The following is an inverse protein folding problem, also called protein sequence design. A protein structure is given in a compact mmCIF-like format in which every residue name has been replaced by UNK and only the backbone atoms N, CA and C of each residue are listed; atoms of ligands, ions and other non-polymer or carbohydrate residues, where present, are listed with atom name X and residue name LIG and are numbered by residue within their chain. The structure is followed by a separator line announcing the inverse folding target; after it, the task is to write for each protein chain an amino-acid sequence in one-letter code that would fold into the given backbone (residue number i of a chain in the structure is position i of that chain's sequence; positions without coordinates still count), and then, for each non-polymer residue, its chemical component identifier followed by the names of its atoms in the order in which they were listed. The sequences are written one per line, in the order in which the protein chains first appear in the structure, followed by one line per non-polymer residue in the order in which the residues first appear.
data_IF_621394521082
#
_entry.id   IF_621394521082
#
_cell.length_a   1.000
_cell.length_b   1.000
_cell.length_c   1.000
_cell.angle_alpha   90.00
_cell.angle_beta   90.00
_cell.angle_gamma   90.00
#
_symmetry.space_group_name_H-M   'P 1'
#
loop_
_entity.id
_entity.type
_entity.pdbx_description
1 polymer ?
#
# COMPACT_ATOMS: atom_id res chain seq x y z
N UNK A 1 9.23 24.90 24.14
CA UNK A 1 8.54 25.97 24.91
C UNK A 1 7.08 24.99 25.31
N UNK A 2 6.86 25.16 26.49
CA UNK A 2 5.80 24.78 27.05
C UNK A 2 4.58 26.19 27.09
N UNK A 3 3.22 25.59 26.70
CA UNK A 3 2.31 26.62 26.54
C UNK A 3 1.53 26.07 27.43
N UNK A 4 1.67 27.23 28.72
CA UNK A 4 1.10 27.33 30.05
C UNK A 4 -0.65 27.71 30.49
N UNK A 5 -0.86 28.38 29.28
CA UNK A 5 -2.23 28.89 29.15
C UNK A 5 -3.16 28.05 28.61
N UNK A 6 -4.23 27.31 29.23
CA UNK A 6 -5.07 26.24 28.47
C UNK A 6 -6.01 27.33 27.81
N UNK A 7 -6.41 28.47 27.45
CA UNK A 7 -7.14 29.10 26.96
C UNK A 7 -6.13 29.39 24.97
N UNK A 8 -4.97 29.37 25.12
CA UNK A 8 -4.07 28.99 23.59
C UNK A 8 -4.48 28.30 22.73
N UNK A 9 -4.65 27.25 23.65
CA UNK A 9 -5.56 25.87 22.50
C UNK A 9 -6.33 25.87 21.93
N UNK A 10 -6.97 26.82 22.49
CA UNK A 10 -8.93 27.75 21.72
C UNK A 10 -8.50 28.53 20.80
N UNK A 11 -7.10 28.50 20.40
CA UNK A 11 -7.03 29.83 19.17
C UNK A 11 -6.02 29.22 18.32
N UNK A 12 -5.47 27.86 18.49
CA UNK A 12 -4.33 27.14 17.68
C UNK A 12 -5.80 25.92 16.76
N UNK A 13 -6.88 25.62 17.67
CA UNK A 13 -7.95 24.83 16.75
C UNK A 13 -9.06 25.68 16.52
N UNK A 14 -9.11 26.19 15.30
CA UNK A 14 -9.37 26.85 14.93
C UNK A 14 -10.48 26.25 13.17
N UNK A 15 -10.04 24.89 13.42
CA UNK A 15 -11.01 24.16 12.09
C UNK A 15 -11.99 23.07 12.71
N UNK A 16 -13.41 24.13 11.88
CA UNK A 16 -14.31 23.40 12.33
C UNK A 16 -14.44 22.09 11.53
N UNK A 17 -14.54 20.97 13.00
CA UNK A 17 -14.23 19.72 12.22
C UNK A 17 -15.89 19.07 11.69
N UNK A 18 -16.15 19.31 10.71
CA UNK A 18 -17.74 18.75 10.26
C UNK A 18 -17.40 17.61 10.05
N UNK A 19 -18.30 17.08 11.00
CA UNK A 19 -18.68 15.33 11.39
C UNK A 19 -19.53 15.20 10.72
N UNK A 20 -19.87 14.39 9.30
CA UNK A 20 -21.03 13.82 8.68
C UNK A 20 -21.79 12.96 9.58
N UNK A 21 -22.83 13.14 9.30
CA UNK A 21 -24.14 12.22 9.83
C UNK A 21 -23.85 10.57 10.15
N UNK A 22 -22.92 10.17 9.22
CA UNK A 22 -22.30 8.89 9.16
C UNK A 22 -21.62 8.42 10.84
N UNK A 23 -20.79 9.40 10.65
CA UNK A 23 -19.52 9.33 11.90
C UNK A 23 -20.10 9.82 13.34
N UNK A 24 -21.20 10.33 13.54
CA UNK A 24 -21.78 10.86 15.05
C UNK A 24 -22.04 9.16 15.63
N UNK A 25 -22.50 8.18 15.20
CA UNK A 25 -22.80 6.74 16.01
C UNK A 25 -21.36 6.73 16.70
N UNK A 26 -20.26 6.80 15.96
CA UNK A 26 -18.83 5.88 16.89
C UNK A 26 -18.60 7.01 18.05
N UNK A 27 -18.90 8.19 18.61
CA UNK A 27 -18.79 8.92 19.63
C UNK A 27 -19.85 8.92 21.00
N UNK A 28 -21.15 8.59 20.75
CA UNK A 28 -21.89 8.43 21.58
C UNK A 28 -21.53 7.26 22.89
N UNK A 29 -20.79 6.66 22.87
CA UNK A 29 -20.24 5.46 23.94
C UNK A 29 -19.14 6.13 24.88
N UNK A 30 -18.54 7.22 25.31
CA UNK A 30 -17.60 7.26 26.15
C UNK A 30 -18.20 8.25 27.27
N UNK A 31 -18.46 7.78 28.27
CA UNK A 31 -19.21 8.13 29.15
C UNK A 31 -17.90 8.44 30.67
N UNK A 32 -17.40 9.68 30.63
CA UNK A 32 -16.71 9.89 31.74
C UNK A 32 -16.63 9.83 32.65
N UNK A 33 -15.49 9.09 34.11
CA UNK A 33 -16.27 9.12 35.08
C UNK A 33 -15.05 10.32 35.77
N UNK A 34 -15.47 11.32 36.11
CA UNK A 34 -15.07 12.49 37.11
C UNK A 34 -14.00 11.59 37.81
N UNK A 35 -12.65 12.63 38.61
CA UNK A 35 -12.02 12.33 39.42
C UNK A 35 -12.02 12.83 40.88
N UNK A 36 -11.87 12.02 41.73
CA UNK A 36 -11.65 11.86 43.54
C UNK A 36 -10.40 11.79 43.71
N UNK A 37 -10.12 12.46 44.91
CA UNK A 37 -8.44 12.62 44.79
C UNK A 37 -8.72 12.52 46.54
N UNK A 38 -7.44 12.19 47.15
CA UNK A 38 -7.01 11.50 48.23
C UNK A 38 -6.29 10.52 48.77
N UNK A 39 -5.30 9.69 49.16
CA UNK A 39 -4.57 8.90 49.81
C UNK A 39 -4.74 9.34 50.87
N UNK A 40 -5.12 8.20 51.75
CA UNK A 40 -3.70 7.66 52.97
C UNK A 40 -4.00 6.05 53.00
N UNK A 41 -2.12 5.82 52.76
CA UNK A 41 -2.10 4.36 53.49
C UNK A 41 -2.67 3.91 55.11
N UNK A 42 -2.16 2.70 55.73
CA UNK A 42 -1.39 1.77 55.33
C UNK A 42 -2.12 0.08 55.76
N UNK A 43 -1.22 -1.01 55.69
CA UNK A 43 -0.96 -1.75 56.34
C UNK A 43 -1.67 -3.52 55.70
N UNK A 44 -0.67 -4.24 55.48
CA UNK A 44 -0.36 -6.11 56.20
C UNK A 44 -1.35 -6.71 56.49
N UNK A 45 -0.54 -7.95 55.77
CA UNK A 45 -1.25 -9.52 56.22
C UNK A 45 -2.04 -10.50 55.54
N UNK A 46 -1.71 -11.50 54.89
CA UNK A 46 -0.70 -12.74 55.22
C UNK A 46 -1.34 -13.85 55.08
N UNK A 47 -0.65 -15.14 54.77
CA UNK A 47 -1.17 -16.07 54.33
C UNK A 47 -2.26 -17.02 53.70
N UNK A 48 -2.67 -17.98 52.73
CA UNK A 48 -1.91 -19.25 52.07
C UNK A 48 -2.99 -20.09 51.97
N UNK A 49 -2.48 -21.02 51.26
CA UNK A 49 -1.15 -22.27 51.47
C UNK A 49 -0.72 -22.18 50.04
N UNK A 50 -0.04 -23.14 49.47
CA UNK A 50 -0.43 -25.10 49.40
C UNK A 50 1.10 -25.30 49.09
N UNK A 51 2.08 -26.21 49.90
CA UNK A 51 2.91 -26.55 49.09
C UNK A 51 3.39 -27.98 48.23
N UNK A 52 4.20 -27.90 47.43
CA UNK A 52 5.35 -29.32 47.31
C UNK A 52 6.25 -29.21 47.23
N UNK A 53 7.38 -29.95 48.21
CA UNK A 53 9.01 -29.96 48.03
C UNK A 53 9.21 -31.19 48.50
N UNK A 54 10.12 -32.00 47.18
CA UNK A 54 10.95 -33.06 47.16
C UNK A 54 11.34 -33.24 46.00
N UNK A 55 12.66 -33.64 46.34
CA UNK A 55 13.61 -34.55 45.36
C UNK A 55 14.16 -35.98 46.12
N UNK A 56 13.90 -36.95 45.59
CA UNK A 56 15.32 -37.74 45.08
C UNK A 56 15.15 -38.17 43.83
N UNK A 57 16.20 -38.39 43.12
CA UNK A 57 16.64 -39.12 41.79
C UNK A 57 17.43 -40.50 42.45
N UNK A 58 17.73 -41.77 42.02
CA UNK A 58 18.06 -41.86 40.30
C UNK A 58 17.48 -43.17 39.53
N UNK A 59 17.89 -43.00 38.10
CA UNK A 59 17.95 -44.58 37.43
C UNK A 59 16.45 -45.13 36.82
N UNK A 60 16.26 -44.86 35.39
CA UNK A 60 16.45 -45.52 34.37
C UNK A 60 16.69 -45.50 32.87
N UNK A 61 17.36 -46.25 32.36
CA UNK A 61 17.82 -46.42 30.81
C UNK A 61 16.65 -46.58 29.94
N UNK A 62 15.85 -45.43 29.19
CA UNK A 62 15.34 -46.35 27.97
C UNK A 62 15.72 -45.44 26.73
N UNK A 63 16.24 -45.52 25.63
CA UNK A 63 16.25 -44.79 24.61
C UNK A 63 15.07 -44.29 23.83
N UNK A 64 14.58 -43.49 23.43
CA UNK A 64 13.56 -42.97 21.99
C UNK A 64 13.99 -42.01 21.73
N UNK A 65 14.61 -42.89 20.16
CA UNK A 65 15.41 -41.94 19.00
C UNK A 65 13.74 -41.39 18.53
N UNK A 66 13.86 -40.07 18.86
CA UNK A 66 12.86 -38.83 18.57
C UNK A 66 13.46 -38.66 17.15
N UNK A 67 12.73 -39.76 15.68
CA UNK A 67 13.23 -39.18 14.17
C UNK A 67 13.28 -37.58 14.37
N UNK A 68 14.38 -36.95 14.03
CA UNK A 68 13.79 -35.75 13.74
C UNK A 68 12.71 -35.38 12.11
N UNK A 69 12.21 -34.93 12.29
CA UNK A 69 10.68 -34.42 11.62
C UNK A 69 11.37 -33.50 10.55
N UNK A 70 12.12 -33.62 9.79
CA UNK A 70 12.28 -32.11 8.96
C UNK A 70 10.62 -31.77 8.88
N UNK A 71 10.56 -30.10 9.58
CA UNK A 71 9.85 -29.25 9.20
C UNK A 71 10.14 -29.28 8.30
N UNK A 72 9.35 -29.72 6.98
CA UNK A 72 8.50 -29.19 5.54
C UNK A 72 8.06 -27.91 6.03
N UNK A 73 8.47 -26.45 6.41
CA UNK A 73 7.52 -25.64 6.14
C UNK A 73 6.95 -25.46 4.81
N UNK A 74 5.87 -25.60 4.59
CA UNK A 74 4.97 -25.46 3.35
C UNK A 74 5.80 -24.31 2.31
N UNK A 75 6.81 -24.09 2.12
CA UNK A 75 7.37 -22.86 1.03
C UNK A 75 6.02 -22.54 0.52
N UNK A 76 5.35 -21.73 1.22
CA UNK A 76 4.30 -21.09 0.33
C UNK A 76 4.64 -19.99 -0.92
N UNK A 77 4.54 -20.83 -1.69
CA UNK A 77 4.82 -20.29 -3.18
C UNK A 77 3.76 -19.65 -3.39
N UNK A 78 3.99 -18.35 -3.29
CA UNK A 78 3.12 -17.08 -3.69
C UNK A 78 2.92 -17.48 -4.96
N UNK A 79 1.33 -17.48 -5.25
CA UNK A 79 1.08 -17.78 -6.41
C UNK A 79 1.61 -17.11 -7.66
N UNK A 80 2.32 -17.87 -8.70
CA UNK A 80 3.14 -16.79 -9.67
C UNK A 80 2.16 -16.30 -10.85
N UNK A 81 1.49 -15.46 -10.24
CA UNK A 81 0.59 -14.84 -10.61
C UNK A 81 1.29 -13.94 -11.89
N UNK A 82 0.74 -14.81 -13.46
CA UNK A 82 1.42 -14.38 -14.44
C UNK A 82 0.49 -13.76 -15.48
N UNK A 83 0.84 -12.31 -15.44
CA UNK A 83 0.49 -11.32 -15.93
C UNK A 83 0.73 -11.14 -17.88
N UNK A 84 -0.44 -11.80 -18.08
CA UNK A 84 -0.09 -10.62 -19.63
C UNK A 84 -0.07 -9.01 -19.68
N UNK A 85 1.37 -9.33 -20.10
CA UNK A 85 1.71 -7.56 -20.16
C UNK A 85 2.60 -7.54 -21.43
N UNK A 86 2.83 -6.23 -22.20
CA UNK A 86 3.27 -6.06 -23.55
C UNK A 86 4.66 -5.44 -23.16
N UNK A 87 5.63 -5.84 -23.97
CA UNK A 87 6.82 -6.00 -23.57
C UNK A 87 7.89 -6.13 -22.64
N UNK A 88 8.97 -6.04 -22.67
CA UNK A 88 10.50 -7.18 -21.60
C UNK A 88 10.49 -6.46 -20.27
N UNK A 89 10.18 -5.48 -19.53
CA UNK A 89 10.29 -4.51 -18.75
C UNK A 89 12.01 -3.93 -18.15
N UNK A 90 12.43 -4.08 -19.47
CA UNK A 90 13.94 -4.14 -19.16
C UNK A 90 14.34 -2.89 -18.06
N UNK A 91 14.00 -1.76 -18.27
CA UNK A 91 14.06 -0.68 -17.63
C UNK A 91 13.26 -0.69 -16.46
N UNK A 92 12.35 -1.41 -16.24
CA UNK A 92 11.90 -1.38 -14.81
C UNK A 92 10.59 -0.34 -14.95
N UNK A 93 9.78 -0.24 -15.94
CA UNK A 93 9.16 1.05 -15.81
C UNK A 93 7.13 0.01 -16.72
N UNK A 94 6.86 0.06 -15.49
CA UNK A 94 5.26 -0.70 -15.99
C UNK A 94 4.60 0.68 -16.16
N UNK A 95 3.84 0.13 -16.90
CA UNK A 95 2.58 1.12 -17.54
C UNK A 95 0.98 0.48 -17.12
N UNK A 96 0.46 1.06 -16.19
CA UNK A 96 -1.11 0.32 -16.25
C UNK A 96 -1.99 1.35 -16.88
N UNK A 97 -2.89 0.63 -17.92
CA UNK A 97 -3.44 1.20 -18.74
C UNK A 97 -5.24 0.20 -18.18
N UNK A 98 -6.32 0.74 -18.61
CA UNK A 98 -7.73 0.28 -18.67
C UNK A 98 -8.20 0.28 -20.06
N UNK A 99 -8.52 -0.59 -20.76
CA UNK A 99 -9.40 -1.55 -22.01
C UNK A 99 -10.30 -2.65 -21.76
N UNK A 100 -11.16 -2.45 -21.14
CA UNK A 100 -12.20 -3.61 -21.21
C UNK A 100 -12.89 -4.28 -22.74
N UNK A 101 -12.25 -3.58 -23.87
CA UNK A 101 -12.40 -4.31 -24.49
C UNK A 101 -11.57 -4.71 -25.60
N UNK A 102 -10.11 -4.98 -24.84
CA UNK A 102 -9.31 -5.05 -25.78
C UNK A 102 -7.90 -5.49 -24.50
N UNK A 103 -7.05 -6.36 -25.20
CA UNK A 103 -6.40 -7.44 -24.61
C UNK A 103 -5.08 -6.72 -23.63
N UNK A 104 -4.55 -5.26 -24.55
CA UNK A 104 -3.63 -4.91 -23.97
C UNK A 104 -3.98 -2.97 -24.07
N UNK A 105 -4.08 -2.56 -25.35
CA UNK A 105 -4.50 -1.11 -25.51
C UNK A 105 -4.46 -1.18 -27.08
N UNK A 106 -5.12 0.22 -27.44
CA UNK A 106 -5.70 0.51 -28.89
C UNK A 106 -4.66 0.95 -29.45
N UNK A 107 -4.35 0.39 -30.88
CA UNK A 107 -2.90 1.18 -31.89
C UNK A 107 -3.03 1.85 -31.91
N UNK A 108 -4.25 2.67 -31.51
CA UNK A 108 -3.57 4.83 -32.05
C UNK A 108 -2.81 4.82 -30.54
N UNK A 109 -3.39 4.23 -29.71
CA UNK A 109 -2.82 4.88 -27.90
C UNK A 109 -1.10 4.31 -27.90
N UNK A 110 -1.47 2.90 -28.22
CA UNK A 110 0.19 2.55 -28.29
C UNK A 110 1.19 2.97 -29.38
N UNK A 111 0.79 3.54 -30.68
CA UNK A 111 1.32 4.44 -31.27
C UNK A 111 1.70 5.60 -30.60
N UNK A 112 0.61 6.29 -29.74
CA UNK A 112 1.36 7.65 -28.88
C UNK A 112 2.55 7.99 -28.00
N UNK A 113 1.85 6.08 -27.49
CA UNK A 113 2.87 5.93 -26.12
C UNK A 113 4.65 5.64 -26.84
N UNK A 114 4.49 4.97 -28.02
CA UNK A 114 5.37 4.42 -28.60
C UNK A 114 6.38 5.90 -29.00
N UNK A 115 5.78 6.81 -29.50
CA UNK A 115 6.50 8.23 -29.96
C UNK A 115 6.74 9.13 -28.58
N UNK A 116 6.03 8.87 -27.41
CA UNK A 116 6.64 9.67 -26.57
C UNK A 116 7.94 8.39 -26.11
N UNK A 117 7.55 7.41 -25.83
CA UNK A 117 8.92 6.36 -25.20
C UNK A 117 10.11 6.66 -26.52
N UNK A 118 10.33 6.69 -27.68
CA UNK A 118 11.29 7.40 -28.48
C UNK A 118 11.78 8.60 -28.12
N UNK A 119 10.89 9.25 -27.71
CA UNK A 119 11.74 10.55 -27.92
C UNK A 119 12.21 11.01 -26.02
N UNK A 120 12.17 9.81 -25.48
CA UNK A 120 12.73 9.16 -24.06
C UNK A 120 13.94 8.38 -24.04
N UNK A 121 14.53 8.04 -25.66
CA UNK A 121 15.45 6.88 -25.88
C UNK A 121 14.97 5.72 -24.90
N UNK A 122 13.91 5.24 -25.05
CA UNK A 122 12.49 4.19 -24.70
C UNK A 122 12.46 3.61 -25.44
N UNK A 123 12.25 2.54 -25.81
CA UNK A 123 12.14 1.00 -26.46
C UNK A 123 10.44 0.47 -25.83
N UNK A 124 9.85 -0.05 -26.77
CA UNK A 124 8.70 -1.09 -26.38
C UNK A 124 9.02 -1.85 -25.39
N UNK A 125 10.37 -2.16 -25.82
CA UNK A 125 10.96 -3.61 -24.71
C UNK A 125 11.24 -2.99 -23.29
N UNK A 126 11.79 -1.96 -23.28
CA UNK A 126 12.28 -0.63 -21.90
C UNK A 126 10.98 -1.24 -21.05
N UNK A 127 9.81 -1.40 -21.10
CA UNK A 127 8.54 -1.33 -20.77
C UNK A 127 7.88 -2.18 -20.25
N UNK A 128 6.51 -2.40 -19.32
CA UNK A 128 5.51 -3.49 -19.33
C UNK A 128 4.78 -2.65 -19.56
N UNK A 129 3.79 -3.32 -20.47
CA UNK A 129 2.36 -2.37 -20.38
C UNK A 129 1.36 -3.52 -19.83
N UNK A 130 0.43 -3.23 -18.84
CA UNK A 130 -0.48 -4.09 -18.45
C UNK A 130 -1.76 -3.78 -18.34
N UNK A 131 -2.70 -4.18 -19.01
CA UNK A 131 -4.30 -3.91 -18.89
C UNK A 131 -4.67 -4.11 -17.60
N UNK A 132 -5.34 -3.22 -16.55
CA UNK A 132 -6.03 -3.85 -15.16
C UNK A 132 -7.67 -4.12 -15.53
N UNK A 133 -7.63 -4.07 -16.82
CA UNK A 133 -9.36 -4.38 -16.96
C UNK A 133 -9.66 -5.93 -16.58
N UNK A 134 -8.76 -7.02 -17.26
CA UNK A 134 -8.45 -8.25 -17.14
C UNK A 134 -8.20 -8.55 -15.49
N UNK A 135 -7.67 -7.74 -15.01
CA UNK A 135 -6.69 -7.88 -13.57
C UNK A 135 -7.49 -6.90 -12.53
N UNK A 136 -8.44 -6.58 -12.75
CA UNK A 136 -8.89 -5.42 -11.44
C UNK A 136 -9.25 -5.19 -9.82
N UNK A 137 -8.86 -7.07 -9.99
CA UNK A 137 -8.69 -6.87 -7.97
C UNK A 137 -8.08 -7.41 -7.81
N UNK A 138 -6.76 -7.59 -8.53
CA UNK A 138 -5.29 -7.33 -8.47
C UNK A 138 -4.47 -6.48 -7.64
N UNK A 139 -4.08 -6.31 -6.53
CA UNK A 139 -3.12 -5.41 -5.36
C UNK A 139 -1.98 -4.74 -6.27
N UNK A 140 -1.94 -3.37 -5.78
CA UNK A 140 -0.28 -3.17 -6.48
C UNK A 140 0.72 -3.51 -6.01
N UNK A 141 0.58 -4.39 -4.34
CA UNK A 141 1.91 -5.02 -4.22
C UNK A 141 2.15 -6.12 -4.50
N UNK A 142 1.14 -7.21 -5.47
CA UNK A 142 1.26 -8.33 -6.15
C UNK A 142 2.40 -7.46 -7.56
N UNK A 143 2.32 -6.73 -8.19
CA UNK A 143 2.89 -5.70 -9.13
C UNK A 143 4.54 -5.65 -8.92
N UNK A 144 4.29 -4.83 -7.59
CA UNK A 144 5.51 -4.56 -7.35
C UNK A 144 6.16 -5.09 -7.26
N UNK A 145 5.44 -6.61 -6.65
CA UNK A 145 6.65 -7.36 -6.06
C UNK A 145 6.78 -8.73 -7.55
N UNK A 146 6.05 -8.97 -8.57
CA UNK A 146 6.31 -9.32 -10.02
C UNK A 146 7.10 -8.41 -10.48
N UNK A 147 6.51 -7.22 -11.15
CA UNK A 147 7.28 -6.44 -12.00
C UNK A 147 8.74 -6.06 -11.35
N UNK A 148 8.71 -5.33 -10.28
CA UNK A 148 9.73 -4.73 -9.19
C UNK A 148 10.09 -3.14 -10.20
N UNK A 149 9.04 -2.27 -10.17
CA UNK A 149 9.50 -1.45 -11.03
C UNK A 149 10.21 -0.10 -10.34
N UNK A 150 10.75 0.73 -11.17
CA UNK A 150 11.45 1.80 -10.62
C UNK A 150 10.91 3.09 -11.11
N UNK A 151 10.11 2.70 -11.84
CA UNK A 151 8.96 3.94 -12.64
C UNK A 151 7.51 3.32 -12.73
N UNK A 152 6.89 3.80 -12.03
CA UNK A 152 5.42 3.38 -12.52
C UNK A 152 4.38 4.73 -13.31
N UNK A 153 3.42 4.08 -14.38
CA UNK A 153 2.97 5.18 -14.99
C UNK A 153 1.51 4.47 -15.13
N UNK A 154 0.51 5.07 -14.51
CA UNK A 154 -1.04 5.32 -14.62
C UNK A 154 -1.86 5.63 -15.23
N UNK A 155 -2.43 5.27 -16.39
CA UNK A 155 -3.18 6.05 -17.02
C UNK A 155 -4.78 5.87 -16.52
N UNK A 156 -5.47 6.94 -16.64
CA UNK A 156 -6.38 7.55 -16.14
C UNK A 156 -7.26 6.36 -14.60
N UNK A 157 -8.36 6.77 -14.30
CA UNK A 157 -8.65 6.29 -12.67
C UNK A 157 -8.80 5.04 -12.94
N UNK A 158 -9.60 4.48 -13.77
CA UNK A 158 -9.90 2.90 -14.13
C UNK A 158 -8.69 2.02 -14.17
N UNK A 159 -7.41 2.76 -14.17
CA UNK A 159 -6.08 1.86 -14.18
C UNK A 159 -5.35 1.96 -12.96
N UNK A 160 -6.29 2.44 -11.70
CA UNK A 160 -5.39 2.42 -10.15
C UNK A 160 -5.71 1.32 -9.54
N UNK A 161 -5.06 0.27 -9.06
CA UNK A 161 -4.99 -0.89 -8.91
C UNK A 161 -4.84 -0.50 -7.24
N UNK A 162 -5.62 -2.04 -6.55
CA UNK A 162 -5.80 -1.71 -5.09
C UNK A 162 -5.00 -1.52 -4.59
N UNK A 163 -5.36 -0.28 -2.88
CA UNK A 163 -3.80 -0.52 -2.34
C UNK A 163 -3.18 0.55 -2.93
N UNK A 164 -3.52 1.06 -3.82
CA UNK A 164 -2.53 2.34 -4.20
C UNK A 164 -3.03 3.71 -3.15
N UNK A 165 -1.72 4.40 -2.89
CA UNK A 165 -1.88 5.44 -2.16
C UNK A 165 -2.54 6.46 -2.87
N UNK A 166 -3.48 7.42 -2.34
CA UNK A 166 -4.02 9.11 -3.11
C UNK A 166 -3.05 9.12 -3.90
N UNK A 167 -2.42 9.56 -5.40
CA UNK A 167 -2.13 10.03 -6.24
C UNK A 167 -2.88 11.69 -6.78
N UNK A 168 -1.65 12.52 -6.48
CA UNK A 168 -2.93 13.82 -7.47
C UNK A 168 -1.89 13.88 -8.91
N UNK A 169 -3.19 13.92 -9.77
CA UNK A 169 -3.38 13.82 -10.88
C UNK A 169 -1.91 14.87 -11.95
N UNK A 170 -1.69 14.21 -12.56
CA UNK A 170 -0.19 14.83 -13.30
C UNK A 170 0.81 15.17 -12.29
N UNK A 171 0.74 14.95 -11.29
CA UNK A 171 1.78 14.56 -10.53
C UNK A 171 3.02 13.25 -9.76
N UNK A 172 4.25 13.12 -10.30
CA UNK A 172 5.18 12.53 -10.03
C UNK A 172 5.21 12.20 -8.38
N UNK A 173 4.91 11.38 -7.99
CA UNK A 173 4.99 10.97 -6.45
C UNK A 173 6.42 9.62 -6.17
N UNK A 174 6.89 9.80 -5.18
CA UNK A 174 8.06 9.21 -4.92
C UNK A 174 7.40 8.35 -3.88
N UNK A 175 7.08 6.62 -4.08
CA UNK A 175 6.88 5.69 -3.18
C UNK A 175 7.47 4.79 -2.81
N UNK A 176 7.64 4.24 -1.96
CA UNK A 176 8.33 2.81 -1.43
C UNK A 176 9.63 2.69 -2.34
N UNK A 177 10.82 4.08 -2.86
CA UNK A 177 11.48 3.77 -3.64
C UNK A 177 11.53 3.77 -5.25
N UNK A 178 9.96 4.05 -5.95
CA UNK A 178 9.56 4.02 -7.35
C UNK A 178 9.16 4.64 -7.24
N UNK A 179 9.18 5.75 -8.60
CA UNK A 179 8.38 7.31 -8.72
C UNK A 179 6.84 6.73 -9.96
N UNK A 180 6.04 7.12 -8.76
CA UNK A 180 4.36 6.76 -9.42
C UNK A 180 3.52 8.21 -10.30
N UNK A 181 3.37 8.32 -11.24
CA UNK A 181 3.13 9.21 -11.87
C UNK A 181 0.91 8.50 -12.54
N UNK A 182 0.26 9.43 -11.64
CA UNK A 182 -1.11 9.28 -11.90
C UNK A 182 -1.46 10.18 -13.00
N UNK A 183 -1.90 10.07 -14.14
CA UNK A 183 -1.96 10.56 -15.57
C UNK A 183 -3.60 10.25 -15.73
N UNK A 184 -4.19 11.13 -16.86
CA UNK A 184 -5.11 10.89 -18.00
C UNK A 184 -5.67 9.89 -18.42
N UNK A 185 -7.06 9.57 -18.69
CA UNK A 185 -6.76 8.23 -19.58
C UNK A 185 -6.36 8.73 -21.31
N UNK A 186 -5.51 7.46 -21.69
CA UNK A 186 -5.61 7.97 -23.39
C UNK A 186 -6.50 9.09 -24.06
N UNK A 187 -8.20 8.14 -23.92
CA UNK A 187 -9.21 8.54 -24.76
C UNK A 187 -9.29 10.48 -24.43
N UNK A 188 -9.41 10.91 -23.03
CA UNK A 188 -9.15 11.92 -22.39
C UNK A 188 -7.85 12.58 -22.94
N UNK A 189 -6.86 12.31 -23.25
CA UNK A 189 -5.90 12.67 -23.41
C UNK A 189 -5.92 12.88 -25.21
N UNK A 190 -6.15 12.54 -25.66
CA UNK A 190 -6.00 12.50 -26.98
C UNK A 190 -7.20 13.77 -27.77
N UNK A 191 -8.64 13.62 -27.07
CA UNK A 191 -9.72 14.81 -27.34
C UNK A 191 -9.03 16.15 -26.82
N UNK A 192 -8.13 16.61 -25.78
CA UNK A 192 -7.98 17.70 -25.37
C UNK A 192 -6.16 17.92 -25.40
N UNK A 193 -5.90 19.00 -25.82
CA UNK A 193 -4.10 19.07 -26.37
C UNK A 193 -3.99 19.63 -25.04
N UNK A 194 -4.37 20.54 -24.10
CA UNK A 194 -3.53 21.07 -22.62
C UNK A 194 -3.79 19.82 -21.83
N UNK A 195 -4.41 17.76 -22.11
CA UNK A 195 -3.68 17.14 -21.59
C UNK A 195 -3.07 16.23 -22.03
N UNK A 196 -2.54 16.59 -23.29
CA UNK A 196 -1.28 15.98 -23.44
C UNK A 196 -0.29 16.96 -23.36
N UNK A 197 -0.15 18.18 -23.13
CA UNK A 197 0.90 18.81 -22.84
C UNK A 197 1.30 18.70 -21.51
N UNK A 198 0.72 18.45 -20.46
CA UNK A 198 0.45 17.93 -18.89
C UNK A 198 0.69 16.80 -18.73
N UNK A 199 -0.01 15.76 -19.46
CA UNK A 199 1.34 14.78 -19.57
C UNK A 199 2.65 14.56 -19.98
N UNK A 200 2.54 15.14 -21.29
CA UNK A 200 4.01 15.37 -21.51
C UNK A 200 5.02 15.74 -20.55
N UNK A 201 4.35 17.11 -19.57
CA UNK A 201 5.44 17.43 -19.17
C UNK A 201 5.88 16.68 -17.98
N UNK A 202 5.06 15.60 -17.33
CA UNK A 202 5.13 14.58 -16.20
C UNK A 202 6.14 13.16 -16.44
N UNK A 203 5.75 13.23 -17.63
CA UNK A 203 6.36 12.03 -18.49
C UNK A 203 7.88 12.83 -18.93
N UNK A 204 8.30 14.00 -18.95
CA UNK A 204 9.52 14.89 -18.53
C UNK A 204 10.51 14.53 -17.20
N UNK A 205 9.38 14.63 -16.21
CA UNK A 205 9.85 14.58 -15.12
C UNK A 205 10.15 13.14 -14.32
N UNK A 206 9.64 12.15 -15.41
CA UNK A 206 10.07 10.50 -14.94
C UNK A 206 11.32 10.03 -15.93
#
# INVERSE_FOLDING_TARGET
MKVENPVALRFILQDELYLLGTDKKLYEHSTIPEPVMEQPQPEIKAQAATPTIEQPIPEFKTQVVIPVIEQIVPEVKTPVVSFNYLGQNLKRFLILVNYPELEFIAEAHLTALQNILKRKDLEINDVAILNMATYSAVKLDELISFFKPAKLLLLGQTALPQGIAPLVLNNPKILNGYTALYSFGFKEMMDSVENKKAFWEQMKAL
#
